data_IF_097676821570
#
_entry.id   IF_097676821570
#
_cell.length_a   1.000
_cell.length_b   1.000
_cell.length_c   1.000
_cell.angle_alpha   90.00
_cell.angle_beta   90.00
_cell.angle_gamma   90.00
#
_symmetry.space_group_name_H-M   'P 1'
#
loop_
_entity.id
_entity.type
_entity.pdbx_description
1 polymer ?
#
# COMPACT_ATOMS: atom_id res chain seq x y z
N UNK A 1 -6.60 4.20 -0.42
CA UNK A 1 -5.05 4.25 0.13
C UNK A 1 -4.82 3.79 1.14
N UNK A 2 -4.05 3.47 1.57
CA UNK A 2 -3.54 2.72 2.27
C UNK A 2 -2.05 3.83 3.33
N UNK A 3 -2.53 3.38 4.29
CA UNK A 3 -1.44 4.13 5.90
C UNK A 3 -1.66 3.59 6.53
N UNK A 4 0.42 3.72 6.59
CA UNK A 4 0.73 3.00 7.98
C UNK A 4 0.31 3.71 9.23
N UNK A 5 0.00 3.27 10.77
CA UNK A 5 -0.20 4.22 11.92
C UNK A 5 0.99 5.31 12.07
N UNK A 6 2.11 4.32 11.83
CA UNK A 6 3.54 4.77 12.37
C UNK A 6 3.96 6.41 11.49
N UNK A 7 3.56 6.16 10.18
CA UNK A 7 3.90 7.20 9.00
C UNK A 7 2.38 8.28 9.49
N UNK A 8 2.10 8.45 10.30
CA UNK A 8 0.92 10.17 10.32
C UNK A 8 0.14 9.54 11.03
N UNK A 9 -0.24 8.47 11.54
CA UNK A 9 -1.56 8.34 12.84
C UNK A 9 -2.92 8.71 12.54
N UNK A 10 -3.25 9.24 13.29
CA UNK A 10 -4.58 9.44 13.26
C UNK A 10 -4.30 10.87 12.53
N UNK A 11 -3.80 11.49 12.23
CA UNK A 11 -3.86 12.86 11.61
C UNK A 11 -4.24 13.10 10.11
N UNK A 12 -3.74 11.61 9.19
CA UNK A 12 -3.28 11.71 7.67
C UNK A 12 -5.34 11.33 7.43
N UNK A 13 -5.74 10.43 8.26
CA UNK A 13 -7.16 10.42 8.28
C UNK A 13 -8.27 11.63 8.37
N UNK A 14 -7.90 12.48 9.76
CA UNK A 14 -8.34 13.58 9.65
C UNK A 14 -8.37 14.38 8.44
N UNK A 15 -7.32 14.85 8.03
CA UNK A 15 -7.03 15.68 7.07
C UNK A 15 -7.40 15.75 5.89
N UNK A 16 -7.95 13.58 5.83
CA UNK A 16 -8.30 13.51 3.87
C UNK A 16 -9.80 13.69 4.38
N UNK A 17 -10.56 13.67 5.78
CA UNK A 17 -11.63 13.87 5.89
C UNK A 17 -11.83 15.10 5.53
N UNK A 18 -10.51 16.80 5.80
CA UNK A 18 -11.09 17.27 5.92
C UNK A 18 -11.44 18.07 4.28
N UNK A 19 -10.29 17.22 3.38
CA UNK A 19 -10.12 17.55 2.26
C UNK A 19 -10.92 17.30 1.08
N UNK A 20 -10.95 15.93 1.59
CA UNK A 20 -11.82 15.04 0.28
C UNK A 20 -12.67 13.89 1.35
N UNK A 21 -14.06 13.99 1.80
CA UNK A 21 -14.68 12.20 2.45
C UNK A 21 -14.51 11.43 1.47
N UNK A 22 -14.62 11.33 -0.19
CA UNK A 22 -14.79 10.44 -1.08
C UNK A 22 -13.81 9.53 -1.17
N UNK A 23 -12.29 10.10 -0.71
CA UNK A 23 -11.35 9.13 -1.02
C UNK A 23 -11.29 7.76 0.40
N UNK A 24 -11.04 6.83 -0.42
CA UNK A 24 -11.47 5.87 0.71
C UNK A 24 -9.65 5.54 0.64
N UNK A 25 -9.71 5.47 2.09
CA UNK A 25 -8.86 5.06 2.69
C UNK A 25 -8.28 3.94 3.95
N UNK A 26 -7.23 3.68 4.41
CA UNK A 26 -7.47 2.27 5.48
C UNK A 26 -5.87 2.43 6.40
N UNK A 27 -5.97 2.56 7.71
CA UNK A 27 -4.75 2.33 8.25
C UNK A 27 -4.86 1.37 8.29
N UNK A 28 -2.78 0.77 8.63
CA UNK A 28 -2.34 -0.50 8.80
C UNK A 28 -1.39 -0.19 10.25
N UNK A 29 -1.52 -1.45 10.58
CA UNK A 29 -0.64 -1.48 11.92
C UNK A 29 0.26 -2.43 11.52
N UNK A 30 1.93 -2.65 11.44
CA UNK A 30 2.90 -3.09 11.36
C UNK A 30 3.00 -3.85 12.53
N UNK A 31 2.83 -5.53 12.32
CA UNK A 31 2.79 -6.56 13.08
C UNK A 31 3.90 -7.17 12.96
N UNK A 32 4.88 -7.10 11.82
CA UNK A 32 6.27 -7.90 11.37
C UNK A 32 7.03 -6.52 11.23
N UNK A 33 8.37 -7.42 11.39
CA UNK A 33 9.31 -6.54 10.82
C UNK A 33 9.49 -6.26 9.79
N UNK A 34 10.17 -5.15 8.93
CA UNK A 34 10.29 -5.26 7.86
C UNK A 34 10.54 -5.90 6.80
N UNK A 35 11.13 -6.94 6.95
CA UNK A 35 11.93 -8.10 5.95
C UNK A 35 10.81 -9.03 6.18
N UNK A 36 10.55 -9.49 7.33
CA UNK A 36 8.86 -10.55 7.19
C UNK A 36 7.93 -10.05 7.06
N UNK A 37 7.34 -8.69 6.43
CA UNK A 37 6.43 -8.08 5.90
C UNK A 37 6.89 -8.42 4.20
N UNK A 38 7.75 -7.88 3.80
CA UNK A 38 8.53 -7.59 2.45
C UNK A 38 8.47 -9.12 1.88
N UNK A 39 8.66 -10.38 2.52
CA UNK A 39 8.77 -11.98 2.15
C UNK A 39 7.44 -12.63 1.59
N UNK A 40 6.55 -12.40 1.78
CA UNK A 40 5.14 -12.93 1.22
C UNK A 40 5.20 -12.09 -0.52
N UNK A 41 5.51 -10.37 -0.21
CA UNK A 41 5.23 -9.75 -1.85
C UNK A 41 6.37 -10.37 -2.55
N UNK A 42 7.31 -9.97 -2.05
CA UNK A 42 8.57 -11.10 -2.78
C UNK A 42 8.36 -12.38 -3.52
N UNK A 43 7.45 -13.23 -2.96
CA UNK A 43 7.14 -14.39 -3.73
C UNK A 43 5.61 -14.35 -4.48
N UNK A 44 5.00 -13.01 -5.01
CA UNK A 44 4.48 -12.55 -5.81
C UNK A 44 4.99 -12.15 -6.96
N UNK A 45 6.46 -11.78 -6.77
CA UNK A 45 7.49 -11.49 -8.14
C UNK A 45 8.11 -12.07 -9.02
N UNK A 46 8.50 -13.58 -7.64
CA UNK A 46 9.06 -14.47 -8.10
C UNK A 46 7.71 -15.64 -9.14
N UNK A 47 6.75 -15.31 -8.30
CA UNK A 47 5.27 -15.70 -9.26
C UNK A 47 5.21 -15.38 -10.51
N UNK A 48 6.24 -14.67 -10.62
CA UNK A 48 5.73 -13.64 -11.71
C UNK A 48 4.52 -13.00 -12.17
N UNK A 49 3.93 -12.75 -10.72
CA UNK A 49 1.92 -12.39 -10.72
C UNK A 49 2.14 -11.04 -10.46
N UNK A 50 3.22 -10.03 -10.30
CA UNK A 50 3.78 -8.95 -10.06
C UNK A 50 3.89 -7.90 -11.62
N UNK A 51 3.60 -6.97 -12.15
CA UNK A 51 4.35 -6.29 -13.19
C UNK A 51 4.21 -4.84 -13.01
N UNK A 52 5.14 -4.42 -13.22
CA UNK A 52 5.38 -2.64 -13.47
C UNK A 52 5.07 -1.99 -14.89
N UNK A 53 4.13 -1.08 -15.11
CA UNK A 53 3.32 -0.69 -16.08
C UNK A 53 3.52 0.71 -16.10
N UNK A 54 4.98 0.83 -17.01
CA UNK A 54 4.58 2.54 -17.52
C UNK A 54 6.85 2.22 -17.94
N UNK A 55 6.96 4.00 -18.29
CA UNK A 55 8.39 3.81 -18.72
C UNK A 55 9.79 3.49 -17.63
N UNK A 56 10.87 2.58 -17.85
CA UNK A 56 11.43 1.96 -16.65
C UNK A 56 11.91 3.03 -16.33
N UNK A 57 11.92 4.54 -16.58
CA UNK A 57 12.46 5.66 -15.71
C UNK A 57 11.95 5.98 -14.65
N UNK A 58 10.30 5.33 -14.38
CA UNK A 58 9.45 5.60 -13.23
C UNK A 58 9.77 4.87 -12.22
N UNK A 59 10.30 4.15 -12.54
CA UNK A 59 10.26 2.52 -11.53
C UNK A 59 11.63 2.87 -10.91
N UNK A 60 12.94 3.45 -11.32
CA UNK A 60 14.29 3.08 -11.33
C UNK A 60 14.62 3.13 -9.85
N UNK A 61 13.85 3.90 -9.02
CA UNK A 61 14.42 4.22 -7.80
C UNK A 61 14.04 2.97 -7.00
N UNK A 62 12.47 3.23 -7.12
CA UNK A 62 11.96 1.83 -6.82
C UNK A 62 12.84 0.46 -6.94
N UNK A 63 13.19 0.24 -8.38
CA UNK A 63 13.77 -0.96 -8.56
C UNK A 63 15.50 -1.43 -8.00
N UNK A 64 15.93 -0.12 -7.74
CA UNK A 64 17.31 -0.12 -7.10
C UNK A 64 17.09 -0.43 -5.48
N UNK A 65 15.70 0.52 -4.88
CA UNK A 65 15.47 -0.13 -3.50
C UNK A 65 15.06 -1.76 -3.51
N UNK A 66 14.40 -2.00 -4.50
CA UNK A 66 14.20 -3.53 -4.52
C UNK A 66 14.95 -4.21 -4.54
N UNK A 67 16.55 -4.43 -4.77
CA UNK A 67 17.36 -5.14 -5.03
C UNK A 67 18.64 -4.68 -4.42
N UNK A 68 18.63 -3.88 -3.60
CA UNK A 68 19.77 -3.06 -2.52
C UNK A 68 19.29 -3.79 -0.88
N UNK A 69 17.93 -3.62 -0.43
CA UNK A 69 17.47 -3.72 0.53
C UNK A 69 17.73 -4.91 1.19
N UNK A 70 17.97 -5.51 2.38
CA UNK A 70 18.50 -6.55 2.40
C UNK A 70 17.67 -7.07 3.95
N UNK A 71 17.35 -6.08 4.51
CA UNK A 71 16.39 -5.95 5.79
C UNK A 71 17.01 -6.68 6.93
N UNK A 72 18.30 -6.28 7.08
CA UNK A 72 19.44 -7.71 8.54
C UNK A 72 19.69 -6.60 9.35
N UNK A 73 19.67 -5.20 9.25
CA UNK A 73 20.18 -4.11 10.39
C UNK A 73 19.08 -3.36 10.79
N UNK A 74 19.34 -3.17 12.03
CA UNK A 74 18.33 -2.22 12.88
C UNK A 74 18.23 -0.95 12.04
N UNK A 75 19.74 -0.60 11.67
CA UNK A 75 19.63 0.84 11.06
C UNK A 75 19.36 0.82 9.34
N UNK A 76 19.44 0.09 8.95
CA UNK A 76 18.49 0.12 8.01
C UNK A 76 17.33 0.65 7.15
N UNK A 77 17.43 2.36 7.42
CA UNK A 77 16.54 2.59 6.87
C UNK A 77 15.57 2.18 6.43
N UNK A 78 13.91 2.09 6.14
CA UNK A 78 13.10 1.75 5.28
C UNK A 78 12.85 2.10 4.19
N UNK A 79 13.36 1.44 3.05
CA UNK A 79 13.34 2.14 1.53
C UNK A 79 12.01 2.75 1.79
N UNK A 80 11.75 4.17 1.18
CA UNK A 80 10.10 4.65 1.65
C UNK A 80 9.33 4.06 0.06
N UNK A 81 10.40 3.82 -0.94
CA UNK A 81 9.06 3.45 -2.16
C UNK A 81 8.78 2.06 -2.16
N UNK A 82 10.10 1.00 -1.29
CA UNK A 82 9.74 -0.16 -1.17
C UNK A 82 8.90 -0.94 -0.19
N UNK A 83 8.76 0.18 0.93
CA UNK A 83 7.64 -0.18 1.85
C UNK A 83 6.23 0.48 1.51
N UNK A 84 5.88 1.54 0.66
CA UNK A 84 4.80 1.75 0.36
C UNK A 84 4.69 0.54 -0.83
N UNK A 85 5.36 0.08 -1.75
CA UNK A 85 5.01 -0.90 -2.74
C UNK A 85 4.88 -2.22 -2.05
N UNK A 86 5.05 -2.63 -0.95
CA UNK A 86 5.04 -3.91 -0.18
C UNK A 86 3.56 -3.74 0.81
N UNK A 87 2.92 -2.49 1.53
CA UNK A 87 1.95 -2.30 1.97
C UNK A 87 0.78 -2.18 0.64
N UNK A 88 0.76 -1.61 -0.29
CA UNK A 88 -0.06 -1.86 -1.38
C UNK A 88 -0.33 -3.20 -2.16
N UNK A 89 0.80 -4.11 -2.15
CA UNK A 89 0.38 -5.47 -2.65
C UNK A 89 -0.17 -5.83 -1.55
N UNK A 90 0.00 -6.24 0.02
CA UNK A 90 -0.10 -6.83 0.88
C UNK A 90 -1.86 -6.91 1.13
N UNK A 91 -2.22 -5.22 1.15
CA UNK A 91 -3.60 -5.00 1.24
C UNK A 91 -4.46 -5.21 -0.39
N UNK A 92 -3.95 -5.08 -1.82
CA UNK A 92 -4.24 -5.81 -2.39
C UNK A 92 -4.44 -7.73 -2.97
N UNK A 93 -3.44 -8.48 -2.44
CA UNK A 93 -3.45 -9.35 -2.71
C UNK A 93 -3.52 -10.54 -1.39
N UNK A 94 -2.81 -9.95 0.13
CA UNK A 94 -2.67 -10.68 1.46
C UNK A 94 -3.54 -10.47 1.87
N UNK A 95 -4.25 -9.23 2.33
CA UNK A 95 -5.48 -9.39 3.08
C UNK A 95 -6.73 -9.35 2.22
N UNK A 96 -7.74 -10.55 2.66
CA UNK A 96 -9.08 -10.72 2.36
C UNK A 96 -9.89 -9.86 3.14
N UNK A 97 -10.18 -8.63 2.45
CA UNK A 97 -11.45 -7.75 2.74
C UNK A 97 -11.94 -7.51 1.55
N UNK A 98 -13.09 -7.48 1.33
CA UNK A 98 -14.17 -7.64 0.48
C UNK A 98 -14.20 -5.70 0.88
N UNK A 99 -14.43 -4.60 0.12
CA UNK A 99 -14.34 -3.52 -0.13
C UNK A 99 -16.29 -3.12 -0.17
N UNK A 100 -16.41 -3.69 1.43
CA UNK A 100 -18.21 -2.64 1.30
C UNK A 100 -18.23 -1.44 0.88
N UNK A 101 -18.21 -1.00 -0.18
CA UNK A 101 -18.32 0.74 -0.78
C UNK A 101 -19.29 0.83 -0.56
N UNK A 102 -19.40 1.56 0.75
CA UNK A 102 -20.37 2.45 1.11
C UNK A 102 -20.81 3.66 0.09
N UNK A 103 -20.94 2.97 -1.31
CA UNK A 103 -21.17 4.13 -2.30
C UNK A 103 -22.67 3.67 -2.24
N UNK A 104 -23.64 5.05 -1.80
CA UNK A 104 -24.74 5.39 -1.66
C UNK A 104 -24.65 5.64 -3.21
N UNK A 105 -24.85 4.40 -4.30
CA UNK A 105 -25.34 4.87 -5.46
C UNK A 105 -26.84 5.60 -5.84
N UNK A 106 -27.00 6.71 -5.61
CA UNK A 106 -27.95 7.78 -5.67
C UNK A 106 -28.33 8.15 -7.30
N UNK A 107 -27.83 7.23 -8.28
CA UNK A 107 -27.72 6.95 -9.55
C UNK A 107 -29.25 6.12 -10.06
N UNK A 108 -29.31 5.44 -9.25
CA UNK A 108 -30.31 4.44 -9.62
C UNK A 108 -32.33 5.16 -8.75
N UNK A 109 -31.93 6.28 -8.54
CA UNK A 109 -33.39 6.71 -7.79
C UNK A 109 -34.21 7.56 -8.84
N UNK A 110 -34.02 7.78 -9.66
CA UNK A 110 -34.74 8.55 -10.43
C UNK A 110 -35.53 7.75 -12.08
N UNK A 111 -35.67 6.69 -11.77
CA UNK A 111 -36.33 6.09 -12.63
C UNK A 111 -38.30 5.82 -11.84
N UNK A 112 -38.60 6.59 -11.93
CA UNK A 112 -40.38 6.01 -11.74
C UNK A 112 -40.89 6.95 -12.73
#
# INVERSE_FOLDING_TARGET
MVIEANNGGDYLPALLEQVDPTVSWRVLHATREKRARAAPVAQLYEQTRINHVGRARVFAELEEQMTTFVGMGEAEDSPDLLDSLVWALWDLFLEHQTHVGQGDDQRLSGRR
#
